data_IF_250514755555
#
_entry.id   IF_250514755555
#
_cell.length_a   1.000
_cell.length_b   1.000
_cell.length_c   1.000
_cell.angle_alpha   90.00
_cell.angle_beta   90.00
_cell.angle_gamma   90.00
#
_symmetry.space_group_name_H-M   'P 1'
#
loop_
_entity.id
_entity.type
_entity.pdbx_description
1 polymer ?
#
# COMPACT_ATOMS: atom_id res chain seq x y z
N UNK A 1 -5.34 -13.36 -21.78
CA UNK A 1 -4.35 -14.19 -20.34
C UNK A 1 -5.11 -13.53 -19.19
N UNK A 2 -5.83 -14.35 -18.35
CA UNK A 2 -6.27 -13.83 -16.90
C UNK A 2 -5.24 -13.63 -15.99
N UNK A 3 -3.99 -12.08 -16.13
CA UNK A 3 -3.40 -12.51 -15.27
C UNK A 3 -3.86 -12.57 -13.98
N UNK A 4 -3.33 -13.60 -13.23
CA UNK A 4 -3.46 -13.94 -12.29
C UNK A 4 -2.87 -13.49 -11.34
N UNK A 5 -3.28 -12.91 -9.65
CA UNK A 5 -2.83 -12.05 -9.28
C UNK A 5 -2.22 -13.33 -8.29
N UNK A 6 -0.67 -13.25 -7.67
CA UNK A 6 -0.03 -13.79 -6.84
C UNK A 6 -0.04 -13.95 -5.64
N UNK A 7 -0.48 -15.14 -5.52
CA UNK A 7 -0.17 -15.27 -3.59
C UNK A 7 1.30 -15.75 -3.38
N UNK A 8 1.87 -14.14 -2.96
CA UNK A 8 3.47 -15.25 -2.53
C UNK A 8 4.19 -15.44 -1.84
N UNK A 9 3.37 -16.20 -0.60
CA UNK A 9 3.66 -16.17 0.53
C UNK A 9 4.94 -17.61 0.99
N UNK A 10 4.59 -18.12 -0.41
CA UNK A 10 5.45 -19.70 -0.25
C UNK A 10 6.19 -19.44 -0.82
N UNK A 11 6.66 -18.55 -1.55
CA UNK A 11 7.52 -18.20 -3.07
C UNK A 11 8.75 -17.21 -2.54
N UNK A 12 8.45 -16.58 -1.17
CA UNK A 12 9.65 -15.99 -0.35
C UNK A 12 9.81 -16.86 0.16
N UNK A 13 11.30 -16.84 1.10
CA UNK A 13 11.98 -17.70 1.43
C UNK A 13 11.09 -17.78 3.41
N UNK A 14 11.08 -18.74 3.93
CA UNK A 14 10.58 -19.12 4.98
C UNK A 14 9.92 -18.17 5.81
N UNK A 15 8.36 -18.00 6.16
CA UNK A 15 7.62 -16.96 6.38
C UNK A 15 8.60 -16.61 8.14
N UNK A 16 9.03 -16.87 8.49
CA UNK A 16 10.15 -16.84 9.60
C UNK A 16 11.59 -16.03 9.10
N UNK A 17 12.39 -16.22 8.17
CA UNK A 17 13.07 -15.47 7.52
C UNK A 17 12.89 -14.32 7.17
N UNK A 18 11.84 -14.03 6.38
CA UNK A 18 11.49 -12.88 5.98
C UNK A 18 10.87 -12.09 7.35
N UNK A 19 9.99 -12.50 8.18
CA UNK A 19 9.94 -11.64 8.78
C UNK A 19 11.26 -11.31 9.92
N UNK A 20 11.97 -12.18 10.20
CA UNK A 20 13.48 -11.13 10.59
C UNK A 20 14.15 -10.33 9.75
N UNK A 21 14.06 -10.38 8.33
CA UNK A 21 14.79 -9.48 7.26
C UNK A 21 13.41 -8.43 6.57
N UNK A 22 12.72 -8.44 6.68
CA UNK A 22 11.61 -7.41 6.39
C UNK A 22 11.72 -6.38 7.47
N UNK A 23 11.70 -6.53 8.92
CA UNK A 23 11.43 -5.65 9.80
C UNK A 23 12.52 -5.02 10.21
N UNK A 24 13.93 -5.19 9.60
CA UNK A 24 14.88 -4.63 10.18
C UNK A 24 15.25 -3.43 9.23
N UNK A 25 14.05 -2.50 8.31
CA UNK A 25 15.21 -1.67 7.39
C UNK A 25 13.75 -0.41 7.87
N UNK A 26 14.39 0.82 7.61
CA UNK A 26 13.97 1.72 8.52
C UNK A 26 12.88 2.87 7.37
N UNK A 27 12.04 2.76 7.78
CA UNK A 27 11.37 3.62 6.72
C UNK A 27 11.26 5.04 7.39
N UNK A 28 10.60 5.88 6.85
CA UNK A 28 10.51 7.43 7.28
C UNK A 28 8.68 8.29 7.49
N UNK A 29 8.60 8.23 8.44
CA UNK A 29 7.23 9.40 8.78
C UNK A 29 7.12 10.86 8.62
N UNK A 30 6.41 11.63 7.62
CA UNK A 30 6.62 12.66 7.83
C UNK A 30 7.80 14.18 7.75
N UNK A 31 9.19 13.63 8.13
CA UNK A 31 10.41 13.97 7.84
C UNK A 31 11.19 12.82 8.06
N UNK A 32 12.57 13.55 7.50
CA UNK A 32 13.97 12.07 7.30
C UNK A 32 14.42 11.88 9.09
N UNK A 33 14.03 12.41 9.56
CA UNK A 33 14.61 12.37 11.14
C UNK A 33 13.15 11.21 12.17
N UNK A 34 12.48 11.05 11.65
CA UNK A 34 11.03 10.27 12.43
C UNK A 34 11.44 9.32 11.60
N UNK A 35 12.34 7.68 12.21
CA UNK A 35 12.51 6.84 11.89
C UNK A 35 11.61 5.73 12.25
N UNK A 36 10.54 5.17 11.32
CA UNK A 36 9.97 4.08 11.82
C UNK A 36 10.26 2.43 11.63
N UNK A 37 10.46 1.78 12.16
CA UNK A 37 11.07 0.92 12.11
C UNK A 37 10.02 -0.53 12.22
N UNK A 38 10.11 -1.25 10.37
CA UNK A 38 9.12 -1.98 10.18
C UNK A 38 8.37 -3.22 11.26
N UNK A 39 9.46 -3.53 11.90
CA UNK A 39 9.32 -4.78 12.79
C UNK A 39 8.08 -3.93 13.96
N UNK A 40 8.68 -2.76 14.52
CA UNK A 40 7.64 -2.28 15.57
C UNK A 40 6.26 -2.06 15.29
N UNK A 41 5.89 -1.77 13.73
CA UNK A 41 4.72 -1.47 13.28
C UNK A 41 3.63 -2.91 13.91
N UNK A 42 4.34 -4.00 13.46
CA UNK A 42 3.26 -4.99 13.66
C UNK A 42 3.16 -6.40 14.48
N UNK A 43 4.41 -6.06 15.51
CA UNK A 43 4.65 -6.35 16.58
C UNK A 43 3.08 -6.44 17.88
N UNK A 44 2.72 -7.55 17.82
CA UNK A 44 1.89 -8.02 18.79
C UNK A 44 0.06 -7.11 18.31
N UNK A 45 -0.04 -6.78 16.67
CA UNK A 45 -1.20 -6.60 15.86
C UNK A 45 -1.34 -7.29 14.78
N UNK A 46 -1.98 -7.01 14.19
CA UNK A 46 -2.64 -7.63 13.24
C UNK A 46 -2.59 -6.10 12.04
N UNK A 47 -2.59 -6.46 10.94
CA UNK A 47 -2.25 -4.36 9.74
C UNK A 47 -1.91 -5.10 8.44
N UNK A 48 -2.68 -3.76 7.97
CA UNK A 48 -2.53 -4.12 6.24
C UNK A 48 -1.04 -3.09 6.43
N UNK A 49 -0.63 -3.46 5.74
CA UNK A 49 0.49 -2.49 4.54
C UNK A 49 0.20 -2.71 3.22
N UNK A 50 0.48 -2.20 2.65
CA UNK A 50 0.24 -1.63 1.00
C UNK A 50 1.17 -0.79 0.45
N UNK A 51 2.12 -1.09 -0.47
CA UNK A 51 2.60 -0.68 -1.29
C UNK A 51 2.10 0.50 -2.74
N UNK A 52 2.45 1.00 -3.01
CA UNK A 52 2.18 1.99 -3.99
C UNK A 52 3.39 2.36 -5.30
N UNK A 53 3.42 2.39 -6.79
CA UNK A 53 4.57 2.75 -7.78
C UNK A 53 5.19 4.02 -7.15
N UNK A 54 4.27 4.84 -6.72
CA UNK A 54 4.28 6.18 -6.31
C UNK A 54 3.15 7.62 -5.57
N UNK A 55 3.43 8.24 -5.13
CA UNK A 55 2.80 9.39 -4.47
C UNK A 55 2.22 10.15 -5.69
N UNK A 56 1.13 10.83 -5.81
CA UNK A 56 0.69 11.62 -6.78
C UNK A 56 0.26 11.35 -8.55
N UNK A 57 1.09 9.66 -8.23
CA UNK A 57 0.66 8.95 -9.76
C UNK A 57 -1.37 8.69 -9.61
N UNK A 58 -1.78 8.57 -11.10
CA UNK A 58 -2.88 8.46 -11.29
C UNK A 58 -4.14 7.18 -10.90
N UNK A 59 -3.24 5.85 -10.52
CA UNK A 59 -3.41 4.62 -10.05
C UNK A 59 -3.33 4.78 -8.81
N UNK A 60 -2.81 5.61 -7.67
CA UNK A 60 -2.51 5.61 -6.56
C UNK A 60 -3.45 6.56 -5.87
N UNK A 61 -3.74 7.89 -6.78
CA UNK A 61 -4.18 9.37 -6.02
C UNK A 61 -5.81 9.07 -6.31
N UNK A 62 -6.46 8.70 -7.55
CA UNK A 62 -7.54 9.32 -8.09
C UNK A 62 -9.05 8.48 -7.68
N UNK A 63 -9.98 9.33 -7.22
CA UNK A 63 -10.75 8.54 -7.25
C UNK A 63 -11.73 8.95 -8.53
N UNK A 64 -12.21 7.66 -8.96
CA UNK A 64 -12.62 7.97 -10.70
C UNK A 64 -13.70 8.25 -9.89
N UNK A 65 -14.58 9.29 -10.51
CA UNK A 65 -15.69 9.60 -10.54
C UNK A 65 -16.72 8.44 -11.44
N UNK A 66 -17.72 7.78 -10.70
CA UNK A 66 -18.41 7.09 -11.78
C UNK A 66 -18.48 7.14 -13.17
N UNK A 67 -18.80 8.74 -13.62
CA UNK A 67 -18.72 8.93 -15.26
C UNK A 67 -17.14 9.34 -15.77
N UNK A 68 -16.70 9.44 -16.41
CA UNK A 68 -16.07 9.82 -17.44
C UNK A 68 -17.10 10.50 -18.46
N UNK A 69 -16.83 11.50 -19.17
CA UNK A 69 -17.67 12.86 -19.40
C UNK A 69 -18.68 11.71 -20.79
N UNK A 70 -19.78 11.53 -20.35
CA UNK A 70 -20.91 11.07 -21.21
C UNK A 70 -22.60 11.13 -20.51
N UNK A 71 -22.63 10.78 -19.42
CA UNK A 71 -23.91 11.35 -18.86
C UNK A 71 -24.03 11.96 -17.25
N UNK A 72 -24.73 13.24 -17.38
CA UNK A 72 -24.44 13.87 -15.94
C UNK A 72 -25.55 13.87 -15.17
N UNK A 73 -26.23 12.63 -15.29
CA UNK A 73 -27.90 12.90 -14.67
C UNK A 73 -28.19 11.97 -13.88
N UNK A 74 -26.79 10.85 -13.51
CA UNK A 74 -27.06 10.12 -12.14
C UNK A 74 -26.46 10.22 -11.05
N UNK A 75 -26.32 11.24 -9.85
CA UNK A 75 -25.64 11.36 -9.25
C UNK A 75 -25.85 11.16 -7.49
N UNK A 76 -27.31 10.13 -7.78
CA UNK A 76 -27.82 9.57 -6.23
C UNK A 76 -27.21 8.53 -5.84
N UNK A 77 -26.46 7.30 -6.85
CA UNK A 77 -26.37 6.05 -6.40
C UNK A 77 -25.40 5.54 -7.15
N UNK A 78 -24.21 6.20 -7.33
CA UNK A 78 -23.41 5.25 -8.07
C UNK A 78 -21.70 5.86 -7.29
N UNK A 79 -21.56 4.38 -6.86
CA UNK A 79 -20.18 3.88 -6.42
C UNK A 79 -19.02 4.66 -6.67
N UNK A 80 -18.42 5.24 -5.74
CA UNK A 80 -17.18 6.25 -6.41
C UNK A 80 -16.12 5.03 -6.58
N UNK A 81 -15.33 4.77 -7.52
CA UNK A 81 -14.13 3.67 -8.12
C UNK A 81 -13.02 4.51 -7.44
N UNK A 82 -13.00 4.23 -6.04
CA UNK A 82 -12.26 4.39 -5.26
C UNK A 82 -10.44 3.51 -5.91
N UNK A 83 -9.56 3.94 -5.76
CA UNK A 83 -8.46 3.35 -6.54
C UNK A 83 -6.86 3.23 -5.12
N UNK A 84 -6.12 3.07 -5.13
CA UNK A 84 -5.19 2.34 -4.20
C UNK A 84 -5.61 3.14 -2.78
N UNK A 85 -4.82 3.83 -2.37
CA UNK A 85 -4.82 5.11 -1.14
C UNK A 85 -6.48 5.14 -1.15
N UNK A 86 -6.64 6.19 -2.05
CA UNK A 86 -8.29 6.35 -1.12
C UNK A 86 -9.26 5.58 -0.77
N UNK A 87 -9.21 3.78 -1.61
CA UNK A 87 -10.27 2.56 -0.74
C UNK A 87 -10.14 2.85 0.63
N UNK A 88 -8.56 2.02 1.05
CA UNK A 88 -8.34 2.12 2.28
C UNK A 88 -8.49 3.33 3.00
N UNK A 89 -8.16 4.65 2.98
CA UNK A 89 -8.88 5.99 3.57
C UNK A 89 -10.25 5.79 3.98
N UNK A 90 -11.11 5.40 2.71
CA UNK A 90 -12.40 5.30 3.18
C UNK A 90 -13.07 3.72 3.92
N UNK A 91 -12.35 2.96 3.81
CA UNK A 91 -12.96 1.80 4.03
C UNK A 91 -11.73 1.64 5.58
N UNK A 92 -11.12 2.59 6.11
CA UNK A 92 -10.13 2.54 7.13
C UNK A 92 -11.29 1.99 8.43
N UNK A 93 -12.24 2.49 8.73
CA UNK A 93 -12.69 2.15 9.98
C UNK A 93 -13.69 0.41 9.71
N UNK A 94 -14.20 0.33 8.70
CA UNK A 94 -14.51 -0.88 8.49
C UNK A 94 -13.25 -1.84 8.55
N UNK A 95 -12.31 -2.12 8.31
CA UNK A 95 -11.04 -2.49 8.10
C UNK A 95 -10.97 -2.49 9.75
N UNK A 96 -10.65 -1.60 10.59
CA UNK A 96 -10.66 -1.42 12.11
C UNK A 96 -11.62 -2.07 12.76
N UNK A 97 -12.38 -2.14 12.17
CA UNK A 97 -13.89 -3.14 12.77
C UNK A 97 -13.99 -4.44 12.82
N UNK A 98 -12.73 -4.51 11.81
CA UNK A 98 -12.69 -6.28 11.92
C UNK A 98 -11.38 -6.91 12.48
N UNK A 99 -10.88 -5.84 13.26
CA UNK A 99 -10.00 -6.44 13.99
C UNK A 99 -8.51 -5.70 13.29
N UNK A 100 -8.36 -5.32 12.27
CA UNK A 100 -7.02 -4.49 11.52
C UNK A 100 -6.23 -3.16 12.50
N UNK A 101 -5.71 -3.10 13.14
CA UNK A 101 -5.10 -2.15 14.12
C UNK A 101 -3.85 -1.00 13.42
N UNK A 102 -3.41 -1.50 12.55
CA UNK A 102 -2.67 -0.80 11.83
C UNK A 102 -2.87 -1.22 10.25
N UNK A 103 -2.86 0.44 9.26
CA UNK A 103 -3.22 0.54 8.04
C UNK A 103 -2.16 1.05 7.64
N UNK A 104 -1.10 0.90 6.79
CA UNK A 104 0.14 1.33 6.26
C UNK A 104 0.62 1.88 4.89
N UNK A 105 0.34 2.73 4.13
CA UNK A 105 0.96 2.68 2.89
C UNK A 105 2.34 3.24 2.87
N UNK A 106 3.35 2.41 1.85
CA UNK A 106 4.41 2.97 1.65
C UNK A 106 4.64 3.14 0.21
N UNK A 107 5.86 4.09 -0.12
CA UNK A 107 6.02 4.30 -1.46
C UNK A 107 7.53 4.79 -1.65
N UNK A 108 8.21 4.70 -2.45
CA UNK A 108 9.53 5.20 -3.42
C UNK A 108 9.15 5.86 -3.24
N UNK A 109 9.11 7.06 -2.01
CA UNK A 109 8.88 8.73 -2.29
C UNK A 109 10.03 9.51 -0.64
N UNK A 110 10.43 10.70 -1.14
CA UNK A 110 10.89 11.17 0.06
C UNK A 110 9.57 11.61 1.17
N UNK A 111 9.90 11.28 2.40
CA UNK A 111 8.86 11.71 3.60
C UNK A 111 8.17 12.97 3.42
N UNK A 112 8.55 13.88 3.20
CA UNK A 112 7.58 15.02 2.89
C UNK A 112 6.69 15.01 1.62
N UNK A 113 6.91 14.35 0.65
CA UNK A 113 6.30 13.81 -0.34
C UNK A 113 4.83 13.00 0.08
N UNK A 114 5.31 12.21 1.09
CA UNK A 114 4.02 11.04 1.28
C UNK A 114 3.55 11.76 2.39
N UNK A 115 4.18 12.66 3.37
CA UNK A 115 3.27 13.49 4.31
C UNK A 115 2.17 14.19 3.48
N UNK A 116 2.52 15.21 2.52
CA UNK A 116 2.05 16.32 1.71
C UNK A 116 0.58 15.44 1.11
N UNK A 117 1.21 14.13 0.27
CA UNK A 117 -0.07 13.55 -0.99
C UNK A 117 -0.95 12.87 0.55
N UNK A 118 -0.55 12.01 1.56
CA UNK A 118 -1.58 12.24 3.11
C UNK A 118 -2.20 12.83 3.13
N UNK A 119 -1.99 14.13 3.41
CA UNK A 119 -2.77 15.02 3.74
C UNK A 119 -3.79 15.56 2.68
N UNK A 120 -3.40 15.32 1.64
CA UNK A 120 -4.95 15.40 0.44
C UNK A 120 -5.66 14.96 -0.06
N UNK A 121 -5.32 13.30 0.66
CA UNK A 121 -6.22 12.31 0.36
C UNK A 121 -6.95 11.79 1.96
N UNK A 122 -7.01 12.90 2.53
CA UNK A 122 -7.44 12.90 4.07
C UNK A 122 -7.29 11.03 4.80
N UNK A 123 -5.52 10.79 4.98
CA UNK A 123 -5.22 9.71 5.39
C UNK A 123 -5.15 9.85 6.98
N UNK A 124 -5.06 11.28 7.21
CA UNK A 124 -5.01 11.10 9.18
C UNK A 124 -5.41 10.42 9.64
N UNK A 125 -4.94 9.94 11.23
CA UNK A 125 -5.62 8.96 11.75
C UNK A 125 -6.25 7.65 11.08
N UNK A 126 -6.25 7.12 9.73
CA UNK A 126 -6.70 6.22 8.71
C UNK A 126 -5.47 5.78 8.75
N UNK A 127 -4.93 6.05 7.74
CA UNK A 127 -3.75 5.14 6.95
C UNK A 127 -2.25 5.98 7.20
N UNK A 128 -1.44 5.45 7.48
CA UNK A 128 -0.28 5.78 8.07
C UNK A 128 0.72 5.84 6.53
N UNK A 129 1.61 6.68 6.47
CA UNK A 129 2.01 7.48 5.16
C UNK A 129 3.82 7.00 5.75
N UNK A 130 4.23 6.22 4.86
CA UNK A 130 5.90 5.72 4.87
C UNK A 130 6.30 5.99 4.09
N UNK A 131 7.88 6.62 4.35
CA UNK A 131 8.56 6.94 2.55
C UNK A 131 9.57 5.71 3.01
N UNK A 132 10.32 4.87 1.67
CA UNK A 132 10.97 4.15 1.50
C UNK A 132 12.16 4.84 0.64
N UNK A 133 12.97 6.42 0.63
CA UNK A 133 13.55 7.12 -0.15
C UNK A 133 14.76 6.07 -0.90
N UNK A 134 15.08 5.14 -0.47
CA UNK A 134 16.19 4.22 -1.00
C UNK A 134 16.01 2.70 -1.56
N UNK A 135 14.43 2.90 -1.73
CA UNK A 135 13.93 1.22 -2.18
C UNK A 135 14.49 0.14 -1.30
N UNK A 136 14.50 0.49 0.02
CA UNK A 136 15.75 -0.99 0.73
C UNK A 136 14.30 -1.71 1.45
N UNK A 137 13.14 -0.88 1.90
CA UNK A 137 12.37 -1.96 1.69
C UNK A 137 11.70 -2.86 0.89
N UNK A 138 11.17 -1.62 -0.39
CA UNK A 138 11.09 -2.62 -1.59
C UNK A 138 11.94 -3.94 -2.16
N UNK A 139 13.58 -3.56 -2.07
CA UNK A 139 14.01 -4.70 -2.25
C UNK A 139 14.70 -5.34 -1.58
N UNK A 140 14.04 -5.74 -0.59
CA UNK A 140 14.21 -6.60 0.63
C UNK A 140 13.52 -7.58 0.44
N UNK A 141 12.07 -6.87 0.10
CA UNK A 141 10.85 -7.77 -0.20
C UNK A 141 11.14 -8.54 -1.95
N UNK A 142 11.89 -7.87 -2.32
CA UNK A 142 12.18 -8.47 -4.13
C UNK A 142 11.21 -7.91 -4.68
N UNK A 143 10.39 -6.63 -4.43
CA UNK A 143 9.07 -6.08 -5.17
C UNK A 143 9.71 -4.83 -5.74
N UNK A 144 10.85 -4.62 -5.77
CA UNK A 144 11.56 -3.20 -6.63
C UNK A 144 10.87 -3.36 -7.98
N UNK A 145 10.61 -2.43 -8.72
CA UNK A 145 10.32 -2.35 -10.49
C UNK A 145 11.13 -0.99 -10.65
N UNK A 146 11.82 -1.09 -12.00
CA UNK A 146 12.78 0.26 -12.65
C UNK A 146 11.36 0.42 -13.59
N UNK A 147 11.02 1.74 -13.13
CA UNK A 147 10.14 2.61 -13.95
C UNK A 147 10.83 3.77 -14.29
N UNK A 148 11.45 3.69 -15.42
CA UNK A 148 12.74 5.46 -15.75
C UNK A 148 11.44 6.86 -15.71
N UNK A 149 10.06 6.56 -16.21
CA UNK A 149 9.34 7.78 -16.61
C UNK A 149 8.72 8.62 -15.12
N UNK A 150 9.22 7.66 -13.84
CA UNK A 150 8.68 7.80 -12.67
C UNK A 150 10.01 8.54 -11.86
N UNK A 151 11.10 8.17 -12.56
CA UNK A 151 12.74 8.55 -11.79
C UNK A 151 13.45 7.40 -11.55
N UNK A 152 12.72 5.75 -12.00
CA UNK A 152 13.64 5.10 -11.55
C UNK A 152 13.13 3.98 -10.91
N UNK A 153 13.68 3.41 -9.67
CA UNK A 153 13.53 2.44 -9.48
C UNK A 153 12.52 2.57 -8.09
N UNK A 154 10.92 2.06 -7.85
CA UNK A 154 10.29 2.54 -7.35
C UNK A 154 9.76 0.63 -6.46
N UNK A 155 8.48 0.71 -5.92
CA UNK A 155 8.12 -0.48 -5.56
C UNK A 155 6.77 -1.08 -6.26
N UNK A 156 6.91 -2.56 -6.37
CA UNK A 156 5.46 -2.41 -7.15
C UNK A 156 4.41 -2.22 -6.30
N UNK A 157 3.04 -2.31 -6.92
CA UNK A 157 1.62 -1.91 -6.29
C UNK A 157 1.71 -3.71 -5.36
N UNK A 158 1.55 -4.06 -4.42
CA UNK A 158 0.62 -5.04 -3.63
C UNK A 158 0.21 -4.29 -2.40
N UNK A 159 -0.44 -5.70 -1.64
CA UNK A 159 -1.06 -5.40 -0.39
C UNK A 159 -0.69 -6.51 0.00
N UNK A 160 -0.35 -6.36 1.84
CA UNK A 160 -0.45 -8.01 2.86
C UNK A 160 -0.65 -7.54 3.79
N UNK A 161 -1.33 -8.02 4.02
CA UNK A 161 -1.92 -8.78 5.56
C UNK A 161 -0.79 -8.99 6.91
N UNK A 162 -0.20 -8.59 7.91
CA UNK A 162 0.91 -8.81 8.46
C UNK A 162 -0.34 -8.77 10.14
N UNK A 163 0.68 -9.65 10.88
CA UNK A 163 0.31 -10.58 12.06
C UNK A 163 1.51 -10.67 12.92
N UNK A 164 1.51 -10.20 13.89
CA UNK A 164 2.86 -10.41 14.40
C UNK A 164 4.41 -10.21 14.40
N UNK A 165 4.23 -9.61 13.03
CA UNK A 165 5.64 -9.65 11.97
C UNK A 165 5.38 -10.48 11.80
N UNK A 166 4.51 -11.15 10.94
CA UNK A 166 4.89 -12.41 9.94
C UNK A 166 3.45 -12.04 9.12
N UNK A 167 4.25 -12.36 7.92
CA UNK A 167 3.31 -12.03 6.63
C UNK A 167 2.37 -13.10 6.32
N UNK A 168 0.62 -12.77 6.60
CA UNK A 168 0.05 -13.89 6.64
C UNK A 168 -0.87 -13.72 5.01
N UNK A 169 -1.01 -12.84 4.39
CA UNK A 169 -0.82 -12.83 2.54
C UNK A 169 -0.52 -11.95 2.09
N UNK A 170 -0.20 -11.96 1.15
CA UNK A 170 0.75 -11.52 0.25
C UNK A 170 0.46 -11.06 -1.71
N UNK A 171 -0.40 -9.96 -1.38
CA UNK A 171 -1.05 -9.73 -3.24
C UNK A 171 -0.29 -8.83 -3.54
N UNK A 172 0.04 -9.22 -4.59
CA UNK A 172 0.61 -8.83 -6.16
C UNK A 172 0.39 -8.52 -7.40
N UNK A 173 0.26 -7.07 -7.73
CA UNK A 173 -0.09 -7.17 -9.14
C UNK A 173 0.38 -8.05 -9.79
N UNK A 174 -0.18 -8.31 -11.12
CA UNK A 174 0.93 -9.42 -12.14
C UNK A 174 2.16 -8.55 -13.00
N UNK A 175 1.12 -7.24 -13.14
CA UNK A 175 2.20 -6.64 -13.96
C UNK A 175 2.87 -5.28 -12.73
N UNK A 176 2.83 -5.24 -11.55
CA UNK A 176 3.81 -4.75 -10.57
C UNK A 176 2.88 -3.51 -10.77
N UNK A 177 1.91 -3.16 -10.81
CA UNK A 177 1.60 -1.54 -11.59
C UNK A 177 -0.21 -1.41 -11.60
N UNK A 178 -0.91 -2.50 -11.73
CA UNK A 178 -2.02 -2.32 -12.51
C UNK A 178 -2.96 -2.29 -10.77
N UNK A 179 -4.71 -2.21 -11.20
CA UNK A 179 -5.52 -2.23 -10.24
C UNK A 179 -6.44 -3.29 -9.65
N UNK A 180 -6.18 -4.76 -8.86
CA UNK A 180 -7.07 -5.82 -9.15
C UNK A 180 -7.09 -6.28 -7.36
N UNK A 181 -5.90 -7.53 -7.51
CA UNK A 181 -5.88 -7.81 -5.94
C UNK A 181 -5.46 -7.09 -4.87
N UNK A 182 -4.73 -5.73 -5.13
CA UNK A 182 -4.39 -5.02 -4.09
C UNK A 182 -5.29 -4.10 -3.57
N UNK A 183 -6.29 -3.89 -3.85
CA UNK A 183 -7.03 -2.94 -3.66
C UNK A 183 -7.46 -3.14 -1.91
N UNK A 184 -7.97 -2.32 -1.60
CA UNK A 184 -8.64 -2.35 -0.10
C UNK A 184 -10.05 -3.69 0.23
N UNK A 185 -11.13 -3.71 -0.92
CA UNK A 185 -12.04 -4.57 -1.17
C UNK A 185 -11.64 -5.89 -1.20
N UNK A 186 -10.01 -6.13 -1.73
CA UNK A 186 -10.07 -7.96 -1.97
C UNK A 186 -8.74 -8.16 -0.73
N UNK A 187 -8.72 -7.43 0.14
CA UNK A 187 -7.92 -7.91 1.38
C UNK A 187 -8.76 -8.82 2.45
N UNK A 188 -7.98 -10.15 2.18
CA UNK A 188 -9.10 -11.30 3.62
C UNK A 188 -8.76 -10.50 4.77
N UNK A 189 -9.59 -9.98 5.59
CA UNK A 189 -9.57 -9.74 6.72
C UNK A 189 -10.60 -10.54 7.65
#
# INVERSE_FOLDING_TARGET
>A
MNKVCALLVDRLASPADLANTLFIVDLYEDNPTNKVNAADLFKGKKGILFAVPGAFTPGCSKTLPPNCPFDSLVLSQVSVFQTHLPGYVTKAEELKGKGIQEIVCVSVNDPFVMSAWGKEHGANGKVRMLADPSAAFAKALDLQVDLPPLGGVRSKRYSMVVEDGVIKTLNVEPDGTGLSCSLADKIPV
#
